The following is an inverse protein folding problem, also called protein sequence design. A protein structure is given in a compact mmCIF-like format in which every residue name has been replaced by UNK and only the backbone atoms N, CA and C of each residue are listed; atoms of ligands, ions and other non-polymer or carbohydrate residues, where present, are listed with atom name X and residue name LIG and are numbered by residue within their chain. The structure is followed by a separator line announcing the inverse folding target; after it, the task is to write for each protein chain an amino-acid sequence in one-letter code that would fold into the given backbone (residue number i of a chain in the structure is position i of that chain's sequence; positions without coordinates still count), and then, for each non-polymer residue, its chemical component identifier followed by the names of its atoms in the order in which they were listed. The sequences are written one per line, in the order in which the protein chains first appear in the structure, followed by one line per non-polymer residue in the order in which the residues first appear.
data_IF_179153613859
#
_entry.id   IF_179153613859
#
_cell.length_a   1.000
_cell.length_b   1.000
_cell.length_c   1.000
_cell.angle_alpha   90.00
_cell.angle_beta   90.00
_cell.angle_gamma   90.00
#
_symmetry.space_group_name_H-M   'P 1'
#
loop_
_entity.id
_entity.type
_entity.pdbx_description
1 polymer ?
#
# COMPACT_ATOMS: atom_id res chain seq x y z
N UNK A 1 -0.94 -22.02 19.07
CA UNK A 1 -1.72 -21.48 17.99
C UNK A 1 -2.35 -19.95 17.96
N UNK A 2 -2.17 -19.59 17.09
CA UNK A 2 -2.24 -18.38 17.11
C UNK A 2 -3.83 -18.07 16.35
N UNK A 3 -4.26 -16.98 17.50
CA UNK A 3 -5.34 -16.46 17.34
C UNK A 3 -5.93 -15.47 15.78
N UNK A 4 -6.83 -15.59 14.74
CA UNK A 4 -6.92 -14.75 14.18
C UNK A 4 -7.47 -13.29 14.97
N UNK A 5 -7.73 -13.12 15.80
CA UNK A 5 -7.90 -11.98 17.06
C UNK A 5 -6.33 -11.74 17.06
N UNK A 6 -5.55 -12.18 17.24
CA UNK A 6 -3.84 -11.77 17.47
C UNK A 6 -3.86 -10.88 16.15
N UNK A 7 -3.79 -11.78 15.14
CA UNK A 7 -3.52 -11.69 13.47
C UNK A 7 -4.11 -10.04 13.28
N UNK A 8 -5.70 -9.79 13.68
CA UNK A 8 -6.11 -8.80 13.44
C UNK A 8 -5.90 -7.61 13.89
N UNK A 9 -5.14 -7.70 15.14
CA UNK A 9 -4.42 -6.44 16.09
C UNK A 9 -3.05 -6.24 15.71
N UNK A 10 -2.87 -6.88 15.11
CA UNK A 10 -1.02 -6.97 14.91
C UNK A 10 -1.42 -6.26 13.23
N UNK A 11 -2.22 -6.60 12.30
CA UNK A 11 -2.27 -5.65 11.18
C UNK A 11 -2.85 -4.14 11.38
N UNK A 12 -4.20 -4.10 12.44
CA UNK A 12 -4.30 -2.75 12.74
C UNK A 12 -3.47 -1.80 13.49
N UNK A 13 -2.21 -2.91 14.15
CA UNK A 13 -1.00 -1.82 14.80
C UNK A 13 0.05 -1.76 13.91
N UNK A 14 0.47 -2.05 12.53
CA UNK A 14 1.74 -1.94 11.67
C UNK A 14 2.68 -3.22 11.49
N UNK A 15 2.32 -4.45 12.32
CA UNK A 15 3.16 -5.30 12.37
C UNK A 15 3.30 -6.44 11.86
N UNK A 16 4.01 -7.46 11.77
CA UNK A 16 3.85 -8.98 10.82
C UNK A 16 3.36 -9.49 11.56
N UNK A 17 2.47 -10.38 10.40
CA UNK A 17 1.60 -11.69 10.77
C UNK A 17 2.82 -12.58 11.43
N UNK A 18 2.07 -13.31 11.45
CA UNK A 18 2.90 -14.57 12.49
C UNK A 18 3.17 -15.58 10.97
N UNK A 19 4.70 -16.58 10.86
CA UNK A 19 5.09 -16.47 10.04
C UNK A 19 4.31 -17.68 9.21
N UNK A 20 2.93 -18.69 10.07
CA UNK A 20 2.84 -20.06 9.40
C UNK A 20 1.63 -19.10 8.45
N UNK A 21 1.03 -18.19 8.55
CA UNK A 21 -0.30 -17.17 7.79
C UNK A 21 0.53 -16.60 6.27
N UNK A 22 1.64 -16.56 6.99
CA UNK A 22 2.13 -15.20 5.44
C UNK A 22 2.42 -15.94 4.37
N UNK A 23 2.28 -17.19 3.71
CA UNK A 23 2.47 -17.89 2.66
C UNK A 23 1.25 -18.31 2.20
N UNK A 24 -0.36 -18.35 2.75
CA UNK A 24 -1.17 -18.49 2.12
C UNK A 24 -1.50 -17.72 1.37
N UNK A 25 -2.30 -18.13 0.12
CA UNK A 25 -2.95 -17.66 -0.89
C UNK A 25 -3.57 -18.52 -1.22
N UNK A 26 -5.01 -17.46 -1.41
CA UNK A 26 -6.41 -18.18 -1.62
C UNK A 26 -6.73 -18.39 -3.37
N UNK A 27 -6.13 -17.37 -4.25
CA UNK A 27 -6.54 -17.72 -5.73
C UNK A 27 -4.63 -17.27 -6.31
N UNK A 28 -4.18 -17.89 -6.25
CA UNK A 28 -2.56 -17.96 -6.79
C UNK A 28 -2.54 -17.12 -8.54
N UNK A 29 -1.47 -16.77 -8.77
CA UNK A 29 -1.90 -16.50 -10.28
C UNK A 29 -1.60 -17.78 -11.41
N UNK A 30 -1.55 -19.15 -10.89
CA UNK A 30 -1.78 -20.08 -11.45
C UNK A 30 -3.56 -20.63 -11.80
N UNK A 31 -4.03 -20.76 -10.50
CA UNK A 31 -5.48 -20.37 -10.55
C UNK A 31 -6.14 -19.55 -11.21
N UNK A 32 -5.41 -18.16 -11.08
CA UNK A 32 -6.41 -17.13 -12.21
C UNK A 32 -6.28 -17.17 -13.53
N UNK A 33 -4.92 -18.23 -13.87
CA UNK A 33 -4.50 -18.54 -15.43
C UNK A 33 -5.56 -19.66 -15.78
N UNK A 34 -5.46 -20.52 -15.17
CA UNK A 34 -6.39 -21.70 -15.24
C UNK A 34 -8.48 -21.31 -15.45
N UNK A 35 -8.34 -20.41 -14.27
CA UNK A 35 -9.69 -19.45 -14.50
C UNK A 35 -10.25 -19.19 -16.16
N UNK A 36 -9.19 -18.21 -16.22
CA UNK A 36 -9.10 -17.44 -17.41
C UNK A 36 -9.21 -18.30 -19.03
N UNK A 37 -8.45 -19.64 -18.86
CA UNK A 37 -8.10 -20.68 -19.97
C UNK A 37 -9.90 -21.05 -20.16
N UNK A 38 -10.63 -21.71 -18.91
CA UNK A 38 -11.82 -22.33 -18.79
C UNK A 38 -12.88 -21.46 -19.38
N UNK A 39 -12.28 -19.96 -19.31
CA UNK A 39 -13.32 -19.16 -20.39
C UNK A 39 -12.90 -18.89 -21.86
N UNK A 40 -11.70 -19.44 -22.60
CA UNK A 40 -11.53 -19.33 -24.10
C UNK A 40 -10.39 -18.42 -23.46
N UNK A 41 -9.94 -17.51 -22.80
CA UNK A 41 -8.96 -16.43 -22.98
C UNK A 41 -7.74 -16.58 -22.78
N UNK A 42 -7.22 -16.29 -23.40
CA UNK A 42 -5.53 -16.59 -23.25
C UNK A 42 -4.97 -15.81 -22.11
N UNK A 43 -4.15 -16.11 -21.46
CA UNK A 43 -3.71 -15.95 -19.96
C UNK A 43 -2.53 -14.52 -20.84
N UNK A 44 -2.79 -13.60 -20.13
CA UNK A 44 -1.17 -12.08 -20.25
C UNK A 44 -0.13 -12.21 -19.29
N UNK A 45 -0.09 -13.13 -18.02
CA UNK A 45 1.04 -13.50 -17.64
C UNK A 45 1.18 -14.81 -17.23
N UNK A 46 2.17 -15.59 -16.91
CA UNK A 46 2.73 -16.46 -16.72
C UNK A 46 2.91 -16.92 -15.22
N UNK A 47 2.32 -18.21 -15.21
CA UNK A 47 2.06 -18.19 -13.32
C UNK A 47 3.54 -18.55 -12.44
N UNK A 48 4.66 -18.61 -13.41
CA UNK A 48 6.12 -18.10 -12.73
C UNK A 48 6.29 -16.98 -11.93
N UNK A 49 5.73 -15.93 -12.79
CA UNK A 49 5.98 -14.21 -12.45
C UNK A 49 6.36 -14.36 -10.90
N UNK A 50 7.61 -14.01 -11.08
CA UNK A 50 8.51 -13.65 -9.85
C UNK A 50 8.78 -12.19 -9.63
N UNK A 51 8.53 -11.33 -8.25
CA UNK A 51 8.75 -9.98 -8.44
C UNK A 51 10.02 -9.28 -8.18
N UNK A 52 10.56 -9.15 -8.95
CA UNK A 52 12.57 -8.55 -9.02
C UNK A 52 12.33 -7.02 -9.14
N UNK A 53 12.96 -6.00 -8.33
CA UNK A 53 13.24 -4.80 -8.39
C UNK A 53 14.35 -4.64 -9.50
N UNK A 54 13.74 -3.49 -9.90
CA UNK A 54 14.67 -3.32 -11.37
C UNK A 54 14.18 -4.21 -12.70
N UNK A 55 13.56 -5.30 -12.61
CA UNK A 55 13.62 -6.57 -13.21
C UNK A 55 11.83 -6.62 -14.17
N UNK A 56 11.47 -7.06 -13.12
CA UNK A 56 9.83 -7.61 -13.05
C UNK A 56 9.13 -6.44 -12.94
N UNK A 57 9.19 -5.98 -11.51
CA UNK A 57 8.13 -4.94 -10.87
C UNK A 57 9.19 -3.56 -10.96
N UNK A 58 8.38 -2.42 -10.70
CA UNK A 58 9.47 -0.95 -10.24
C UNK A 58 8.43 -0.42 -9.06
N UNK A 59 9.29 -0.20 -8.07
CA UNK A 59 8.62 0.11 -6.80
C UNK A 59 9.58 1.48 -6.71
N UNK A 60 8.36 2.63 -6.29
CA UNK A 60 9.06 3.93 -6.43
C UNK A 60 8.65 4.13 -4.91
N UNK A 61 9.00 5.55 -4.15
CA UNK A 61 9.52 6.08 -3.06
C UNK A 61 9.08 7.37 -3.68
N UNK A 62 8.29 8.26 -3.36
CA UNK A 62 7.69 9.80 -3.09
C UNK A 62 7.82 10.57 -1.57
N UNK A 63 8.48 11.61 -1.21
CA UNK A 63 8.25 12.07 0.22
C UNK A 63 7.86 13.16 -0.43
N UNK A 64 6.63 13.51 1.07
CA UNK A 64 6.29 15.22 1.07
C UNK A 64 6.40 14.95 2.34
N UNK A 65 7.15 16.19 2.72
CA UNK A 65 7.44 16.82 4.00
C UNK A 65 6.81 17.96 3.90
N UNK A 66 5.92 18.12 5.07
CA UNK A 66 5.44 20.10 5.13
C UNK A 66 6.35 20.08 6.35
N UNK A 67 6.52 21.61 6.47
CA UNK A 67 7.31 22.40 7.31
C UNK A 67 6.18 23.64 8.50
N UNK A 68 6.60 23.65 9.45
CA UNK A 68 5.30 24.33 10.33
C UNK A 68 4.78 25.95 9.92
N UNK A 69 5.32 25.92 8.66
CA UNK A 69 5.03 27.33 7.56
C UNK A 69 3.88 26.82 6.36
N UNK A 70 3.54 25.16 6.34
CA UNK A 70 3.10 24.59 5.67
C UNK A 70 3.35 24.85 4.05
N UNK A 71 4.84 25.57 3.97
CA UNK A 71 5.52 24.48 2.92
C UNK A 71 6.44 23.33 2.73
N UNK A 72 6.40 22.79 1.29
CA UNK A 72 6.82 21.55 0.98
C UNK A 72 8.32 21.59 0.49
N UNK A 73 8.68 20.59 0.56
CA UNK A 73 9.96 19.80 0.40
C UNK A 73 9.94 19.97 -1.03
N UNK A 74 10.66 20.65 -2.05
CA UNK A 74 10.69 20.18 -3.34
C UNK A 74 11.92 19.90 -3.79
N UNK A 75 12.16 19.87 -4.51
CA UNK A 75 13.56 19.70 -5.73
C UNK A 75 13.45 19.75 -7.12
N UNK A 76 14.21 20.46 -8.08
CA UNK A 76 14.29 20.94 -9.24
C UNK A 76 15.06 19.77 -9.51
N UNK A 77 14.68 19.34 -11.00
CA UNK A 77 14.87 18.18 -11.57
C UNK A 77 16.44 18.40 -12.35
N UNK A 78 17.32 17.81 -12.73
CA UNK A 78 18.53 17.96 -12.89
C UNK A 78 18.29 16.74 -14.62
N UNK A 79 17.24 16.33 -14.70
CA UNK A 79 17.07 15.12 -16.01
C UNK A 79 16.87 16.33 -17.56
N UNK A 80 18.08 15.98 -18.13
CA UNK A 80 17.77 16.64 -19.05
C UNK A 80 16.12 16.30 -19.99
N UNK A 81 15.96 15.59 -19.98
CA UNK A 81 14.03 15.72 -20.19
C UNK A 81 13.10 16.26 -19.74
N UNK A 82 13.56 16.96 -18.08
CA UNK A 82 12.51 17.56 -17.63
C UNK A 82 13.52 18.93 -16.84
N UNK A 83 14.86 19.18 -17.28
CA UNK A 83 15.72 19.72 -16.40
C UNK A 83 14.85 21.44 -16.13
N UNK A 84 15.18 21.66 -14.81
CA UNK A 84 14.46 22.74 -14.31
C UNK A 84 12.92 22.77 -13.80
N UNK A 85 12.23 21.38 -13.82
CA UNK A 85 11.48 21.31 -13.24
C UNK A 85 11.14 20.82 -12.28
N UNK A 86 10.17 21.52 -11.72
CA UNK A 86 9.83 21.05 -10.11
C UNK A 86 8.96 19.68 -9.81
N UNK A 87 9.28 18.81 -8.50
CA UNK A 87 9.37 17.65 -8.18
C UNK A 87 8.71 17.62 -6.86
N UNK A 88 8.53 16.46 -6.11
CA UNK A 88 8.88 16.05 -4.69
C UNK A 88 9.94 15.11 -5.29
N UNK A 89 10.58 14.89 -3.89
CA UNK A 89 11.56 13.92 -3.65
C UNK A 89 11.05 12.86 -4.40
N UNK A 90 12.01 11.82 -5.01
CA UNK A 90 11.26 10.43 -5.36
C UNK A 90 12.44 10.23 -6.64
N UNK A 91 12.22 8.68 -6.40
CA UNK A 91 12.83 7.52 -7.33
C UNK A 91 12.66 6.25 -7.05
N UNK A 92 13.57 5.47 -7.72
CA UNK A 92 13.29 3.84 -8.20
C UNK A 92 13.78 3.35 -6.74
N UNK A 93 13.25 2.50 -5.66
CA UNK A 93 13.62 1.60 -4.86
C UNK A 93 15.19 0.60 -5.42
N UNK A 94 15.87 0.20 -5.30
CA UNK A 94 17.32 -0.50 -5.62
C UNK A 94 17.19 -1.82 -4.96
N UNK A 95 17.69 -2.77 -5.37
CA UNK A 95 17.81 -4.18 -5.10
C UNK A 95 18.26 -4.40 -3.67
N UNK A 96 17.88 -4.60 -2.39
CA UNK A 96 18.42 -4.88 -1.28
C UNK A 96 17.82 -3.85 -0.36
N UNK A 97 17.11 -2.63 -0.85
CA UNK A 97 16.47 -1.52 -0.06
C UNK A 97 15.01 -1.81 0.62
N UNK A 98 15.06 -1.81 1.53
CA UNK A 98 13.53 -1.28 2.51
C UNK A 98 12.97 0.00 1.89
N UNK A 99 11.84 0.08 2.03
CA UNK A 99 10.99 1.07 1.05
C UNK A 99 11.21 2.58 1.79
N UNK A 100 11.54 2.79 3.28
CA UNK A 100 11.86 3.28 4.10
C UNK A 100 13.13 3.95 3.79
N UNK A 101 14.30 2.85 3.40
CA UNK A 101 15.87 2.99 3.32
C UNK A 101 15.55 3.98 1.96
N UNK A 102 15.23 3.35 1.04
CA UNK A 102 14.93 4.24 -0.20
C UNK A 102 14.56 5.17 0.22
N UNK A 103 13.16 5.67 0.47
CA UNK A 103 12.85 6.80 1.14
C UNK A 103 14.29 7.69 1.54
N UNK A 104 14.69 7.68 2.88
CA UNK A 104 15.74 8.30 3.54
C UNK A 104 17.10 8.56 2.49
N UNK A 105 17.09 7.47 1.63
CA UNK A 105 18.53 7.98 0.56
C UNK A 105 18.24 8.71 -0.97
N UNK A 106 16.63 8.84 -1.60
CA UNK A 106 16.01 9.77 -2.09
C UNK A 106 15.92 10.83 -1.73
N UNK A 107 15.81 11.55 -0.42
CA UNK A 107 15.35 12.83 -0.07
C UNK A 107 17.20 13.12 -0.06
N UNK A 108 18.15 12.63 0.57
CA UNK A 108 18.95 12.92 0.71
C UNK A 108 20.37 13.17 -0.38
N UNK A 109 20.18 12.63 -1.37
CA UNK A 109 20.56 12.90 -2.64
C UNK A 109 19.95 13.97 -3.66
N UNK A 110 18.64 13.85 -3.72
CA UNK A 110 17.75 15.17 -4.13
C UNK A 110 17.87 16.77 -3.89
N UNK A 111 17.99 16.96 -1.66
CA UNK A 111 18.13 17.60 -1.25
C UNK A 111 18.98 18.14 -0.41
N UNK A 112 19.50 17.05 -0.08
CA UNK A 112 20.85 17.28 1.11
C UNK A 112 20.45 17.22 2.03
N UNK A 113 19.28 17.04 2.75
CA UNK A 113 18.59 16.91 3.88
C UNK A 113 18.79 15.15 4.16
N UNK A 114 18.76 15.04 5.68
CA UNK A 114 18.38 13.68 6.34
C UNK A 114 16.95 13.74 7.20
N UNK A 115 16.44 12.72 7.06
CA UNK A 115 15.06 12.53 7.23
C UNK A 115 14.82 11.18 8.01
N UNK A 116 14.01 11.16 8.43
CA UNK A 116 13.05 10.28 9.70
C UNK A 116 11.50 10.03 8.96
N UNK A 117 11.61 8.99 8.27
CA UNK A 117 10.51 8.49 8.09
C UNK A 117 9.17 8.37 9.02
N UNK A 118 8.34 8.76 9.53
CA UNK A 118 7.18 8.60 10.18
C UNK A 118 6.15 7.36 9.79
N UNK A 119 5.41 7.52 8.87
CA UNK A 119 4.44 6.88 8.35
C UNK A 119 4.00 6.90 6.52
N UNK A 120 3.33 6.27 6.41
CA UNK A 120 2.89 6.14 4.52
C UNK A 120 1.86 7.49 4.73
N UNK A 121 1.51 7.69 3.81
CA UNK A 121 0.18 8.74 3.23
C UNK A 121 -0.54 7.95 2.49
N UNK A 122 -0.22 7.31 1.13
CA UNK A 122 -0.91 7.09 -0.12
C UNK A 122 -0.11 5.76 -0.74
N UNK A 123 -0.70 4.93 -1.28
CA UNK A 123 -0.14 3.80 -1.45
C UNK A 123 -0.70 4.12 -3.73
N UNK A 124 -0.11 4.15 -4.04
CA UNK A 124 -0.43 4.21 -5.98
C UNK A 124 0.05 3.23 -6.53
N UNK A 125 -1.30 2.46 -7.28
CA UNK A 125 -0.68 1.58 -8.11
C UNK A 125 -0.57 1.70 -9.81
N UNK A 126 -0.08 1.02 -10.97
CA UNK A 126 -0.02 1.07 -11.97
C UNK A 126 0.11 -0.17 -12.63
N UNK A 127 -1.13 -0.99 -13.23
CA UNK A 127 -1.34 -2.61 -12.79
C UNK A 127 -1.15 -2.91 -12.03
N UNK A 128 -0.19 -4.63 -12.03
CA UNK A 128 -0.06 -5.10 -10.49
C UNK A 128 1.67 -5.30 -10.72
N UNK A 129 2.70 -4.13 -10.89
CA UNK A 129 3.93 -4.87 -11.07
C UNK A 129 4.51 -3.36 -11.21
N UNK A 130 3.77 -1.86 -10.83
CA UNK A 130 3.98 -0.30 -10.55
C UNK A 130 3.31 0.03 -9.42
N UNK A 131 4.23 0.29 -8.55
CA UNK A 131 4.07 0.46 -6.92
C UNK A 131 4.77 2.19 -6.73
N UNK A 132 4.12 3.09 -6.20
CA UNK A 132 4.57 4.26 -5.31
C UNK A 132 4.16 4.39 -4.32
N UNK A 133 5.25 4.34 -3.56
CA UNK A 133 4.83 4.62 -1.72
C UNK A 133 5.19 6.08 -1.23
N UNK A 134 4.04 6.40 -1.15
CA UNK A 134 4.24 7.84 -0.68
C UNK A 134 3.98 8.19 0.85
N UNK A 135 5.43 8.58 1.00
CA UNK A 135 5.62 8.52 2.59
C UNK A 135 5.91 10.25 3.18
N UNK A 136 5.75 10.50 4.36
CA UNK A 136 6.19 11.76 5.32
C UNK A 136 7.18 11.29 6.31
N UNK A 137 7.29 12.80 7.12
CA UNK A 137 8.47 11.90 8.31
C UNK A 137 8.78 13.66 8.46
N UNK A 138 10.02 13.53 9.36
CA UNK A 138 10.53 15.07 9.98
C UNK A 138 12.08 15.04 9.21
N UNK A 139 12.14 15.92 9.26
CA UNK A 139 13.65 16.18 8.40
C UNK A 139 14.67 16.47 10.01
N UNK A 140 15.71 15.84 10.42
CA UNK A 140 16.61 15.86 11.59
C UNK A 140 17.84 16.60 10.97
N UNK A 141 18.24 16.33 10.08
CA UNK A 141 19.60 17.35 9.57
C UNK A 141 19.67 17.22 8.69
N UNK A 142 20.86 17.80 7.88
CA UNK A 142 21.88 18.07 6.56
C UNK A 142 21.20 19.58 6.08
N UNK A 143 21.97 19.89 5.06
CA UNK A 143 22.24 21.21 4.61
C UNK A 143 21.04 21.15 3.25
N UNK A 144 20.53 22.26 2.91
CA UNK A 144 19.52 22.34 1.78
C UNK A 144 20.14 22.39 0.08
N UNK A 145 20.12 21.44 -0.26
CA UNK A 145 21.00 21.31 -1.43
C UNK A 145 20.75 23.01 -2.37
N UNK A 146 21.88 23.60 -2.81
CA UNK A 146 21.68 25.21 -3.27
C UNK A 146 21.98 25.08 -4.97
N UNK A 147 22.15 25.46 -5.98
CA UNK A 147 22.61 25.76 -6.87
C UNK A 147 23.91 25.44 -7.20
N UNK A 148 24.94 26.10 -6.62
CA UNK A 148 26.19 25.78 -6.43
C UNK A 148 26.45 24.14 -6.50
N UNK A 149 25.59 23.25 -5.75
CA UNK A 149 26.14 21.61 -5.28
C UNK A 149 25.08 20.84 -6.20
N UNK A 150 24.56 21.60 -7.33
CA UNK A 150 23.77 20.71 -8.20
C UNK A 150 24.58 19.59 -8.82
N UNK A 151 24.08 18.41 -8.98
CA UNK A 151 24.43 17.39 -9.70
C UNK A 151 23.62 16.86 -10.51
N UNK A 152 23.55 15.39 -10.78
CA UNK A 152 22.91 14.56 -11.51
C UNK A 152 21.69 14.62 -11.06
N UNK A 153 21.78 14.34 -9.91
CA UNK A 153 20.62 14.04 -9.11
C UNK A 153 19.06 15.39 -9.25
N UNK A 154 19.74 16.38 -8.95
CA UNK A 154 19.19 17.36 -8.41
C UNK A 154 19.71 18.74 -9.34
N UNK A 155 19.29 20.00 -9.46
CA UNK A 155 19.93 21.07 -9.53
C UNK A 155 19.79 21.89 -7.78
N UNK A 156 18.58 22.28 -7.77
CA UNK A 156 18.78 22.32 -6.07
C UNK A 156 17.40 22.03 -5.04
N UNK A 157 16.94 22.33 -4.45
CA UNK A 157 15.86 21.68 -3.13
C UNK A 157 15.90 23.23 -2.29
N UNK A 158 14.76 23.44 -2.54
CA UNK A 158 13.49 24.82 -1.66
C UNK A 158 12.45 23.54 -1.22
N UNK A 159 11.98 24.62 0.18
CA UNK A 159 10.69 24.93 0.60
C UNK A 159 9.65 25.85 -0.01
N UNK A 160 8.46 24.76 -0.70
CA UNK A 160 7.82 26.10 -1.32
C UNK A 160 6.35 26.04 -0.50
N UNK A 161 6.08 27.17 -0.77
CA UNK A 161 4.68 27.99 0.25
C UNK A 161 3.57 27.41 -1.37
N UNK A 162 3.86 28.35 -2.47
CA UNK A 162 2.46 28.06 -3.71
C UNK A 162 3.53 27.57 -4.86
N UNK A 163 2.80 26.15 -4.90
CA UNK A 163 3.05 25.25 -5.98
C UNK A 163 2.82 25.61 -7.18
N UNK A 164 1.63 26.68 -7.55
CA UNK A 164 1.04 27.02 -8.57
C UNK A 164 2.03 27.60 -9.52
N UNK A 165 2.93 28.29 -8.87
CA UNK A 165 4.04 29.33 -9.21
C UNK A 165 5.18 28.62 -9.98
N UNK A 166 5.29 27.23 -9.68
CA UNK A 166 6.01 26.52 -10.44
C UNK A 166 5.98 25.90 -11.51
N UNK A 167 6.96 25.65 -12.41
CA UNK A 167 7.03 24.86 -13.70
C UNK A 167 6.76 23.10 -12.90
N UNK A 168 6.20 23.35 -13.09
CA UNK A 168 5.91 21.45 -12.46
C UNK A 168 6.64 20.49 -13.68
N UNK A 169 7.37 19.36 -12.87
CA UNK A 169 7.45 18.17 -13.77
C UNK A 169 6.27 17.34 -14.52
N UNK A 170 5.11 17.25 -13.49
CA UNK A 170 4.25 16.97 -13.38
C UNK A 170 3.35 16.82 -12.74
N UNK A 171 1.39 17.04 -12.79
CA UNK A 171 0.65 17.74 -11.64
C UNK A 171 0.54 16.31 -10.99
N UNK A 172 0.33 14.77 -10.65
CA UNK A 172 -0.02 14.04 -9.99
C UNK A 172 0.31 14.04 -8.87
N UNK A 173 1.61 15.28 -8.65
CA UNK A 173 2.22 15.02 -7.25
C UNK A 173 0.94 16.39 -6.29
N UNK A 174 -0.11 16.64 -6.91
CA UNK A 174 -0.86 17.93 -6.85
C UNK A 174 -1.83 17.47 -5.20
N UNK A 175 -2.30 16.35 -5.75
CA UNK A 175 -3.06 15.54 -4.55
C UNK A 175 -2.44 15.08 -3.43
N UNK A 176 -0.67 14.81 -3.60
CA UNK A 176 -0.05 13.91 -2.66
C UNK A 176 0.35 14.99 -1.59
N UNK A 177 0.61 16.09 -2.25
CA UNK A 177 0.72 17.28 -1.39
C UNK A 177 -0.42 17.90 -0.59
N UNK A 178 -1.36 17.71 -1.26
CA UNK A 178 -2.35 18.14 -0.64
C UNK A 178 -2.82 17.01 0.81
N UNK A 179 -2.83 15.64 0.29
CA UNK A 179 -3.47 14.58 1.52
C UNK A 179 -1.78 14.89 2.56
N UNK A 180 -0.48 15.71 2.41
CA UNK A 180 0.55 15.36 3.16
C UNK A 180 0.18 17.21 4.21
N UNK A 181 -0.06 18.09 3.80
CA UNK A 181 -0.52 18.97 4.21
C UNK A 181 -1.79 18.89 5.19
N UNK A 182 -3.03 18.29 4.97
CA UNK A 182 -3.79 18.07 5.77
C UNK A 182 -3.60 16.46 6.83
N UNK A 183 -2.62 15.94 6.74
CA UNK A 183 -2.34 15.02 7.44
C UNK A 183 -1.77 15.91 8.55
N UNK A 184 -0.69 16.91 7.94
CA UNK A 184 0.30 17.89 9.36
C UNK A 184 -0.86 18.59 9.79
N UNK A 185 -1.65 19.34 9.28
CA UNK A 185 -2.58 20.20 9.82
C UNK A 185 -4.17 19.15 10.58
N UNK A 186 -4.16 18.20 11.09
CA UNK A 186 -5.40 17.65 11.19
C UNK A 186 -5.72 17.98 12.53
N UNK A 187 -4.70 18.73 13.44
CA UNK A 187 -5.28 18.94 14.78
C UNK A 187 -5.90 17.98 15.32
N UNK A 188 -6.95 18.23 16.20
CA UNK A 188 -7.90 17.16 16.83
C UNK A 188 -8.92 16.34 16.14
N UNK A 189 -8.49 16.36 14.80
CA UNK A 189 -9.37 15.08 13.91
C UNK A 189 -8.57 13.87 13.23
N UNK A 190 -9.32 12.88 13.88
CA UNK A 190 -8.41 11.63 13.58
C UNK A 190 -7.86 11.18 12.33
N UNK A 191 -6.91 10.72 11.96
CA UNK A 191 -6.19 10.39 10.98
C UNK A 191 -6.00 8.76 11.68
N UNK A 192 -5.02 8.31 10.59
CA UNK A 192 -4.24 7.02 10.09
C UNK A 192 -3.19 7.07 11.52
N UNK A 193 -3.09 6.40 12.70
CA UNK A 193 -1.87 6.34 13.28
C UNK A 193 -0.49 6.09 12.42
N UNK A 194 0.51 6.35 12.85
CA UNK A 194 1.66 6.42 12.29
C UNK A 194 1.90 4.30 11.49
N UNK A 195 1.71 4.65 10.54
CA UNK A 195 1.99 3.10 10.09
C UNK A 195 2.84 3.29 8.96
N UNK A 196 4.24 2.61 9.55
CA UNK A 196 5.24 2.00 8.55
C UNK A 196 5.21 0.91 7.95
N UNK A 197 6.03 0.30 6.80
CA UNK A 197 5.95 -1.03 6.51
C UNK A 197 6.50 -2.11 6.90
N UNK A 198 5.82 -3.00 7.66
CA UNK A 198 6.02 -4.03 8.41
C UNK A 198 7.41 -5.17 7.38
N UNK A 199 8.25 -5.37 8.61
CA UNK A 199 9.46 -6.13 7.75
C UNK A 199 9.13 -7.52 7.67
N UNK A 200 8.12 -8.05 6.57
CA UNK A 200 8.15 -9.35 6.32
C UNK A 200 8.27 -9.84 5.21
N UNK A 201 9.25 -10.93 4.56
CA UNK A 201 9.58 -10.86 3.47
C UNK A 201 8.41 -11.99 2.75
N UNK A 202 8.39 -11.97 1.44
CA UNK A 202 7.44 -12.27 0.92
C UNK A 202 7.89 -12.16 -0.77
N UNK A 203 7.73 -13.62 -1.14
CA UNK A 203 8.14 -14.39 -2.55
C UNK A 203 7.45 -13.68 -3.80
N UNK A 204 6.08 -13.45 -3.71
CA UNK A 204 5.13 -13.07 -4.56
C UNK A 204 4.61 -11.69 -3.84
N UNK A 205 3.95 -10.76 -4.97
CA UNK A 205 3.32 -10.04 -4.64
C UNK A 205 1.89 -10.36 -4.28
N UNK A 206 0.98 -9.58 -2.96
CA UNK A 206 -0.18 -10.25 -2.52
C UNK A 206 -0.91 -9.41 -2.32
N UNK A 207 -2.40 -9.36 -2.37
CA UNK A 207 -3.43 -8.61 -2.03
C UNK A 207 -4.02 -9.32 -0.91
N UNK A 208 -4.57 -9.05 0.40
CA UNK A 208 -4.91 -9.75 1.98
C UNK A 208 -5.82 -8.74 2.08
N UNK A 209 -7.33 -9.47 2.45
CA UNK A 209 -8.35 -8.36 1.98
C UNK A 209 -8.77 -8.76 3.78
N UNK A 210 -9.03 -7.99 4.54
CA UNK A 210 -9.79 -7.90 5.36
C UNK A 210 -11.54 -7.18 4.98
N UNK A 211 -12.84 -8.17 5.11
CA UNK A 211 -13.74 -7.88 4.73
C UNK A 211 -14.46 -8.27 5.88
N UNK A 212 -14.89 -6.70 6.58
CA UNK A 212 -15.88 -6.64 7.60
C UNK A 212 -17.54 -6.44 7.16
N UNK A 213 -18.48 -7.14 7.66
CA UNK A 213 -19.42 -7.02 7.93
C UNK A 213 -20.45 -6.91 9.05
N UNK A 214 -21.72 -6.36 8.87
CA UNK A 214 -22.36 -6.43 10.38
C UNK A 214 -23.76 -7.46 10.27
N UNK A 215 -23.61 -8.24 11.41
CA UNK A 215 -25.32 -8.93 11.41
C UNK A 215 -26.05 -7.51 11.92
N UNK A 216 -27.48 -8.37 11.03
CA UNK A 216 -28.66 -7.25 11.64
C UNK A 216 -29.11 -7.54 12.87
N UNK A 217 -29.28 -8.95 13.06
CA UNK A 217 -29.90 -8.93 14.45
C UNK A 217 -29.50 -8.72 15.67
N UNK A 218 -27.57 -8.92 15.94
CA UNK A 218 -26.96 -8.50 16.69
C UNK A 218 -26.20 -7.72 16.46
N UNK A 219 -26.06 -6.79 15.55
CA UNK A 219 -25.29 -5.47 15.08
C UNK A 219 -23.76 -5.48 15.40
N UNK A 220 -23.11 -6.96 15.40
CA UNK A 220 -21.65 -7.77 15.87
C UNK A 220 -20.97 -7.59 14.45
N UNK A 221 -20.35 -6.93 14.59
CA UNK A 221 -18.99 -6.97 13.27
C UNK A 221 -18.45 -8.53 13.07
N UNK A 222 -18.28 -8.51 11.83
CA UNK A 222 -17.28 -9.84 11.63
C UNK A 222 -16.79 -9.86 10.22
N UNK A 223 -15.76 -10.14 10.45
CA UNK A 223 -14.52 -10.52 9.18
C UNK A 223 -14.66 -12.14 8.52
N UNK A 224 -14.41 -12.02 7.60
CA UNK A 224 -14.03 -13.34 6.31
C UNK A 224 -13.06 -13.74 6.49
N UNK A 225 -13.28 -14.90 6.76
CA UNK A 225 -11.88 -16.06 6.92
C UNK A 225 -12.00 -17.02 5.81
N UNK A 226 -10.62 -17.39 5.12
CA UNK A 226 -10.39 -18.50 4.48
C UNK A 226 -10.73 -19.53 5.63
N UNK A 227 -10.62 -21.06 5.14
CA UNK A 227 -10.43 -22.20 5.59
C UNK A 227 -9.71 -22.82 4.48
N UNK A 228 -8.85 -22.11 3.45
CA UNK A 228 -7.77 -23.09 2.84
C UNK A 228 -6.67 -23.49 3.84
N UNK A 229 -6.43 -24.52 4.25
CA UNK A 229 -5.25 -24.74 5.06
C UNK A 229 -5.64 -24.39 6.39
N UNK A 230 -5.37 -23.32 6.85
CA UNK A 230 -5.94 -23.05 8.35
C UNK A 230 -6.55 -21.71 8.24
N UNK A 231 -7.27 -21.10 9.25
CA UNK A 231 -7.83 -20.26 9.24
C UNK A 231 -7.25 -18.76 8.93
N UNK A 232 -7.15 -17.98 8.31
CA UNK A 232 -6.46 -17.25 7.48
C UNK A 232 -7.44 -16.25 7.01
N UNK A 233 -6.61 -14.57 6.84
CA UNK A 233 -7.59 -13.40 6.10
C UNK A 233 -7.57 -14.05 4.38
N UNK A 234 -8.40 -13.60 3.25
CA UNK A 234 -8.38 -14.23 2.36
C UNK A 234 -7.64 -13.33 1.40
N UNK A 235 -6.94 -13.99 0.56
CA UNK A 235 -4.96 -13.22 0.29
C UNK A 235 -5.18 -13.81 -1.36
N UNK A 236 -5.19 -13.00 -1.90
CA UNK A 236 -4.88 -12.79 -3.90
C UNK A 236 -3.57 -13.15 -4.26
N UNK A 237 -2.24 -13.86 -5.35
CA UNK A 237 -1.80 -12.98 -5.68
C UNK A 237 -2.07 -12.18 -6.77
N UNK A 238 -1.15 -10.82 -6.40
CA UNK A 238 -1.27 -9.83 -7.83
C UNK A 238 -1.30 -9.94 -8.86
N UNK A 239 -1.99 -9.84 -10.02
CA UNK A 239 -1.62 -10.32 -11.69
C UNK A 239 -0.58 -8.99 -12.03
N UNK A 240 0.26 -9.55 -12.65
CA UNK A 240 1.20 -7.91 -12.87
C UNK A 240 0.71 -7.02 -13.69
N UNK A 241 -0.14 -7.83 -15.02
CA UNK A 241 -0.31 -7.10 -15.61
C UNK A 241 -1.94 -6.60 -15.48
N UNK A 242 -2.54 -6.92 -14.29
CA UNK A 242 -3.84 -6.07 -14.62
C UNK A 242 -3.58 -4.95 -13.36
N UNK A 243 -4.92 -4.11 -13.19
CA UNK A 243 -4.78 -2.90 -12.08
C UNK A 243 -5.32 -3.80 -10.78
N UNK A 244 -4.97 -3.32 -9.98
CA UNK A 244 -5.41 -3.67 -8.78
C UNK A 244 -7.10 -4.10 -8.20
N UNK A 245 -7.92 -2.90 -8.88
CA UNK A 245 -9.32 -3.24 -8.82
C UNK A 245 -9.29 -4.04 -9.57
N UNK A 246 -8.94 -4.42 -10.79
CA UNK A 246 -9.35 -6.03 -11.71
C UNK A 246 -8.83 -7.22 -10.44
N UNK A 247 -7.81 -7.00 -10.11
CA UNK A 247 -7.36 -8.23 -8.77
C UNK A 247 -8.41 -8.37 -7.82
N UNK A 248 -9.08 -7.31 -7.33
CA UNK A 248 -9.86 -7.56 -6.19
C UNK A 248 -10.60 -7.78 -6.76
N UNK A 249 -11.50 -7.58 -7.98
CA UNK A 249 -13.36 -8.16 -8.31
C UNK A 249 -13.29 -9.43 -8.57
N UNK A 250 -12.41 -9.83 -9.18
CA UNK A 250 -11.69 -11.08 -9.75
C UNK A 250 -11.81 -12.50 -8.28
N UNK A 251 -11.42 -11.64 -7.76
CA UNK A 251 -11.28 -12.43 -6.39
C UNK A 251 -12.23 -12.61 -5.46
N UNK A 252 -13.08 -10.69 -5.65
CA UNK A 252 -14.43 -10.95 -4.68
C UNK A 252 -15.47 -11.93 -5.73
N UNK A 253 -15.32 -12.23 -6.64
CA UNK A 253 -16.21 -12.93 -7.52
C UNK A 253 -16.15 -14.30 -7.31
N UNK A 254 -14.50 -14.85 -6.90
CA UNK A 254 -14.23 -16.52 -6.61
C UNK A 254 -14.69 -16.44 -4.56
N UNK A 255 -15.13 -15.67 -3.86
CA UNK A 255 -15.06 -15.57 -2.96
C UNK A 255 -17.33 -15.47 -2.53
N UNK A 256 -17.64 -14.70 -3.63
CA UNK A 256 -18.76 -14.55 -3.79
C UNK A 256 -19.83 -14.75 -4.86
N UNK A 257 -19.74 -14.80 -5.92
CA UNK A 257 -19.86 -14.98 -7.04
C UNK A 257 -20.16 -13.77 -7.73
N UNK A 258 -20.84 -14.13 -8.98
CA UNK A 258 -20.78 -12.96 -10.19
C UNK A 258 -21.62 -11.87 -9.87
N UNK A 259 -22.67 -11.81 -8.79
CA UNK A 259 -23.50 -11.09 -8.35
C UNK A 259 -22.98 -10.43 -7.09
N UNK A 260 -21.83 -9.39 -6.81
CA UNK A 260 -21.28 -9.00 -5.70
C UNK A 260 -22.14 -7.97 -4.80
N UNK A 261 -22.09 -8.36 -3.62
CA UNK A 261 -22.56 -7.51 -2.53
C UNK A 261 -22.09 -6.42 -2.72
N UNK A 262 -22.94 -5.50 -2.51
CA UNK A 262 -22.33 -3.93 -2.52
C UNK A 262 -21.36 -3.88 -1.62
N UNK A 263 -19.97 -3.07 -2.09
CA UNK A 263 -18.87 -2.91 -0.51
C UNK A 263 -18.27 -1.80 -0.94
N UNK A 264 -17.30 -1.58 -0.58
CA UNK A 264 -16.29 -0.41 -0.51
C UNK A 264 -14.97 -0.77 0.21
N UNK A 265 -13.90 -0.35 -0.78
CA UNK A 265 -12.61 -0.60 -0.60
C UNK A 265 -12.51 0.55 0.78
N UNK A 266 -12.26 0.75 2.19
CA UNK A 266 -12.03 1.42 2.94
C UNK A 266 -10.61 2.36 2.83
N UNK A 267 -9.63 1.66 2.75
CA UNK A 267 -8.34 1.58 2.70
C UNK A 267 -7.54 0.79 2.88
N UNK A 268 -6.11 1.05 2.76
CA UNK A 268 -5.08 0.13 3.36
C UNK A 268 -4.40 0.19 4.35
N UNK A 269 -4.56 -0.94 5.26
CA UNK A 269 -3.97 -1.58 6.85
C UNK A 269 -2.88 -1.25 6.93
N UNK A 270 -2.32 -1.79 6.31
CA UNK A 270 -0.70 -2.41 6.24
C UNK A 270 0.42 -2.24 4.75
N UNK A 271 1.57 -2.20 4.66
CA UNK A 271 1.98 -2.90 3.57
C UNK A 271 3.49 -3.47 4.35
N UNK A 272 3.43 -4.62 3.91
CA UNK A 272 4.38 -5.85 4.40
C UNK A 272 5.76 -5.90 3.39
N UNK A 273 6.75 -5.49 3.64
CA UNK A 273 7.93 -6.23 2.70
C UNK A 273 9.39 -5.88 3.46
N UNK A 274 10.13 -6.78 2.60
CA UNK A 274 11.43 -7.09 3.80
C UNK A 274 12.31 -7.66 2.72
N UNK A 275 12.86 -6.70 1.85
CA UNK A 275 14.04 -7.66 1.08
C UNK A 275 14.98 -8.27 1.75
N UNK A 276 15.30 -9.49 0.91
CA UNK A 276 16.67 -10.46 1.47
C UNK A 276 18.10 -9.62 1.67
N UNK A 277 18.84 -9.46 2.11
CA UNK A 277 20.31 -9.10 1.60
C UNK A 277 21.13 -9.55 0.42
N UNK A 278 21.95 -8.90 -0.35
CA UNK A 278 22.62 -9.78 -1.20
C UNK A 278 23.25 -10.70 -0.94
N UNK A 279 22.87 -12.04 -1.40
CA UNK A 279 23.64 -13.42 -1.11
C UNK A 279 22.47 -14.76 -1.56
N UNK A 280 21.24 -13.47 -1.50
CA UNK A 280 20.05 -15.15 -1.07
C UNK A 280 19.60 -15.54 -2.48
N UNK A 281 19.41 -17.33 -2.74
CA UNK A 281 19.39 -17.76 -4.14
C UNK A 281 18.09 -17.30 -4.77
N UNK A 282 17.09 -17.02 -3.94
CA UNK A 282 16.05 -16.36 -4.17
C UNK A 282 15.08 -14.82 -4.18
N UNK A 283 14.52 -14.29 -4.84
CA UNK A 283 14.05 -12.68 -4.98
C UNK A 283 13.02 -13.30 -3.60
N UNK A 284 13.05 -11.89 -2.72
CA UNK A 284 12.49 -11.70 -1.77
C UNK A 284 11.84 -9.89 -1.61
N UNK A 285 11.55 -9.88 -3.36
CA UNK A 285 10.97 -8.11 -3.47
C UNK A 285 9.47 -8.13 -3.24
N UNK A 286 9.03 -9.22 -3.05
CA UNK A 286 7.58 -9.50 -3.06
C UNK A 286 6.85 -8.51 -1.80
N UNK A 287 5.50 -8.34 -1.92
CA UNK A 287 4.68 -6.69 -1.25
C UNK A 287 3.74 -7.87 -0.06
N UNK A 288 3.30 -7.44 0.58
CA UNK A 288 1.63 -7.96 0.76
C UNK A 288 1.05 -6.70 1.26
N UNK A 289 -0.32 -6.43 0.65
CA UNK A 289 -0.62 -5.16 0.69
C UNK A 289 -2.07 -5.51 1.11
N UNK A 290 -2.59 -5.13 2.57
CA UNK A 290 -3.62 -5.45 3.28
C UNK A 290 -4.46 -3.95 3.28
N UNK A 291 -5.72 -4.89 2.70
CA UNK A 291 -6.97 -4.20 2.38
C UNK A 291 -7.93 -4.35 3.01
N UNK A 292 -8.53 -2.79 3.77
CA UNK A 292 -10.06 -3.31 4.51
C UNK A 292 -11.01 -2.97 3.28
N UNK A 293 -12.27 -3.78 3.32
CA UNK A 293 -13.51 -3.78 3.09
C UNK A 293 -14.28 -4.13 3.05
N UNK A 294 -15.41 -2.99 3.31
CA UNK A 294 -16.62 -2.68 4.04
C UNK A 294 -17.88 -3.34 3.24
N UNK A 295 -18.62 -3.89 3.54
CA UNK A 295 -19.91 -4.67 3.05
C UNK A 295 -20.84 -3.72 3.60
N UNK A 296 -22.06 -3.21 2.73
CA UNK A 296 -22.91 -2.50 3.13
C UNK A 296 -24.20 -3.68 3.25
N UNK A 297 -25.16 -4.64 2.50
CA UNK A 297 -25.33 -5.41 3.18
C UNK A 297 -25.05 -6.16 4.14
N UNK A 298 -26.37 -6.42 4.82
CA UNK A 298 -25.67 -7.40 6.90
C UNK A 298 -25.54 -8.95 6.31
N UNK A 299 -25.19 -9.41 7.29
CA UNK A 299 -24.59 -10.60 6.84
C UNK A 299 -25.15 -11.77 6.58
N UNK A 300 -26.64 -11.39 6.86
CA UNK A 300 -27.77 -12.60 6.50
C UNK A 300 -28.28 -11.88 5.09
N UNK A 301 -28.01 -11.37 4.42
CA UNK A 301 -27.75 -11.22 2.54
C UNK A 301 -27.05 -11.42 2.04
N UNK A 302 -25.70 -11.91 2.94
CA UNK A 302 -24.37 -12.48 1.54
C UNK A 302 -24.30 -13.76 2.02
N UNK A 303 -23.91 -14.19 0.39
CA UNK A 303 -24.17 -15.40 0.66
C UNK A 303 -22.71 -16.02 0.10
N UNK A 304 -21.53 -17.07 0.37
CA UNK A 304 -20.45 -17.28 0.35
C UNK A 304 -20.44 -18.19 -0.46
N UNK A 305 -19.71 -18.56 -1.64
CA UNK A 305 -19.47 -19.81 -2.26
C UNK A 305 -18.13 -19.80 -2.51
N UNK A 306 -16.72 -19.26 -1.88
CA UNK A 306 -16.09 -19.98 -1.40
C UNK A 306 -15.35 -20.87 -0.01
N UNK A 307 -14.21 -21.64 0.13
CA UNK A 307 -14.31 -21.46 1.13
C UNK A 307 -14.09 -20.85 2.39
N UNK A 308 -14.93 -19.94 2.60
CA UNK A 308 -14.86 -18.94 3.79
C UNK A 308 -15.60 -19.09 4.56
N UNK A 309 -15.47 -18.35 5.73
CA UNK A 309 -16.15 -18.17 6.92
C UNK A 309 -16.14 -17.20 7.65
N UNK A 310 -17.58 -16.01 8.34
CA UNK A 310 -17.82 -15.83 8.68
C UNK A 310 -17.32 -15.55 10.46
N UNK A 311 -16.19 -14.59 10.79
CA UNK A 311 -15.76 -14.72 12.18
C UNK A 311 -16.25 -13.38 12.93
N UNK A 312 -17.08 -13.53 13.94
CA UNK A 312 -17.14 -12.73 15.16
C UNK A 312 -16.66 -11.95 15.71
N UNK A 313 -16.39 -10.64 15.37
CA UNK A 313 -15.45 -10.08 16.59
C UNK A 313 -16.18 -9.59 17.71
N UNK A 314 -15.16 -10.15 18.97
CA UNK A 314 -15.99 -9.25 19.90
C UNK A 314 -14.86 -9.21 20.98
N UNK A 315 -15.34 -8.21 22.28
CA UNK A 315 -14.64 -7.03 23.05
C UNK A 315 -14.38 -6.17 22.32
N UNK A 316 -12.66 -5.84 22.80
CA UNK A 316 -12.80 -4.33 22.40
C UNK A 316 -12.58 -4.56 21.02
N UNK A 317 -11.69 -5.60 20.33
CA UNK A 317 -11.13 -5.77 19.10
C UNK A 317 -11.96 -5.32 18.10
N UNK A 318 -13.25 -5.50 18.13
CA UNK A 318 -14.52 -5.80 17.58
C UNK A 318 -15.08 -3.75 17.74
N UNK A 319 -14.74 -3.00 18.71
CA UNK A 319 -14.95 -1.90 18.81
C UNK A 319 -13.59 -0.97 18.28
N UNK A 320 -12.52 -1.33 18.35
CA UNK A 320 -11.70 -0.38 17.70
C UNK A 320 -11.55 -0.93 16.34
N UNK A 321 -12.43 -1.50 15.40
CA UNK A 321 -12.48 -2.09 14.17
C UNK A 321 -13.42 -1.44 13.73
N UNK A 322 -14.78 -1.69 14.32
CA UNK A 322 -15.86 -0.18 13.79
C UNK A 322 -15.48 1.17 14.38
N UNK A 323 -14.66 1.59 14.82
CA UNK A 323 -14.17 3.06 15.45
C UNK A 323 -13.54 3.26 13.75
N UNK A 324 -12.63 2.34 13.54
CA UNK A 324 -11.65 2.86 12.71
C UNK A 324 -12.68 2.54 11.54
N UNK A 325 -13.64 1.57 11.23
CA UNK A 325 -14.30 1.64 9.61
C UNK A 325 -15.81 2.93 9.59
N UNK A 326 -15.59 3.37 10.60
CA UNK A 326 -16.51 5.14 10.88
C UNK A 326 -15.88 5.95 10.86
N UNK A 327 -14.50 6.09 10.85
CA UNK A 327 -13.70 7.22 11.23
C UNK A 327 -13.33 7.27 9.73
N UNK A 328 -13.44 8.56 9.22
CA UNK A 328 -12.50 9.20 8.08
C UNK A 328 -11.42 9.38 8.31
N UNK A 329 -10.52 8.83 7.11
CA UNK A 329 -9.12 9.24 7.06
C UNK A 329 -8.42 7.97 8.14
N UNK A 330 -8.84 6.84 8.62
CA UNK A 330 -8.49 6.08 9.70
C UNK A 330 -7.39 4.81 8.71
N UNK A 331 -7.30 4.92 7.53
CA UNK A 331 -7.23 4.46 6.78
C UNK A 331 -5.93 5.00 5.45
N UNK A 332 -4.98 4.91 5.15
CA UNK A 332 -4.40 5.87 3.74
C UNK A 332 -5.04 5.33 2.77
N UNK A 333 -5.21 5.63 1.41
CA UNK A 333 -5.61 5.23 0.20
C UNK A 333 -4.72 5.02 -0.38
N UNK A 334 -5.30 3.84 -1.16
CA UNK A 334 -5.15 3.08 -2.75
C UNK A 334 -5.88 3.71 -3.95
N UNK A 335 -4.45 4.79 -4.35
CA UNK A 335 -4.73 5.04 -5.60
C UNK A 335 -4.42 4.21 -7.28
N UNK A 336 -5.26 3.70 -7.61
CA UNK A 336 -5.00 2.88 -9.29
C UNK A 336 -4.62 4.01 -10.41
N UNK A 337 -3.93 4.28 -11.05
CA UNK A 337 -3.51 4.66 -11.79
C UNK A 337 -3.85 4.23 -12.93
N UNK A 338 -4.43 4.70 -13.88
CA UNK A 338 -4.61 3.95 -15.20
C UNK A 338 -3.58 4.32 -16.58
#
# INVERSE_FOLDING_TARGET
RISIVENLSRLMNGLPLEEITVHLCDFTLEEQNLATEAQGIQPTATSDFIPTVGRTVTYIVACVFVNDRNEVLMMQEAKQSCAGKWYLPAGRMEPGESICESAVREVYEETGLNAEITTLLALEAAGGSWFRFVLTGNIIGGELKTPARADKESLQAKWIGDINELSLRAHDIVSLIDIARSYKNRGPNPWHEKILPAKQTHQKNYLRVIVAIRKRTTNSLHVLLSEKNVYHFPTVEIHPARSLHSTLRKFMIELFGAELPQHRPHGVLSIEHNPSSAGHSSPTDGICITLLVVFRPPLEEVSLIGKCVWHELTGSLGEQLTKLILTKNSTFPLHVIR
#
